data_IF_099297726604
#
_entry.id   IF_099297726604
#
_cell.length_a   1.000
_cell.length_b   1.000
_cell.length_c   1.000
_cell.angle_alpha   90.00
_cell.angle_beta   90.00
_cell.angle_gamma   90.00
#
_symmetry.space_group_name_H-M   'P 1'
#
loop_
_entity.id
_entity.type
_entity.pdbx_description
1 polymer ?
#
# COMPACT_ATOMS: atom_id res chain seq x y z
N UNK A 1 1.64 16.10 23.22
CA UNK A 1 1.43 14.87 23.03
C UNK A 1 2.16 14.36 23.97
N UNK A 2 1.81 13.40 24.82
CA UNK A 2 3.15 12.63 25.33
C UNK A 2 3.85 11.52 24.56
N UNK A 3 4.58 10.94 24.37
CA UNK A 3 5.46 9.98 23.59
C UNK A 3 4.26 8.65 23.62
N UNK A 4 4.23 8.57 24.91
CA UNK A 4 3.59 6.76 25.22
C UNK A 4 2.47 6.99 24.74
N UNK A 5 1.49 7.88 24.23
CA UNK A 5 0.01 7.95 23.59
C UNK A 5 0.37 7.85 22.32
N UNK A 6 0.82 8.31 21.91
CA UNK A 6 1.74 8.47 20.14
C UNK A 6 1.90 7.21 19.91
N UNK A 7 3.09 6.13 20.57
CA UNK A 7 3.37 5.35 20.63
C UNK A 7 2.27 4.38 20.83
N UNK A 8 1.61 4.17 21.82
CA UNK A 8 0.33 3.00 21.97
C UNK A 8 -0.71 3.18 21.00
N UNK A 9 -0.86 4.62 20.00
CA UNK A 9 -2.24 4.27 19.40
C UNK A 9 -1.79 3.82 17.53
N UNK A 10 -0.38 4.00 17.86
CA UNK A 10 0.39 3.48 16.80
C UNK A 10 0.68 2.08 16.99
N UNK A 11 0.55 1.76 17.89
CA UNK A 11 0.64 -0.07 18.18
C UNK A 11 -0.62 -0.44 17.70
N UNK A 12 -1.77 -0.33 18.76
CA UNK A 12 -2.90 -0.45 18.73
C UNK A 12 -3.52 -0.65 17.27
N UNK A 13 -3.16 0.63 16.42
CA UNK A 13 -3.61 0.28 14.76
C UNK A 13 -3.31 -0.62 14.01
N UNK A 14 -1.56 -0.91 14.60
CA UNK A 14 -1.02 -1.81 13.61
C UNK A 14 -1.33 -3.09 14.12
N UNK A 15 -2.15 -3.63 15.34
CA UNK A 15 -3.01 -4.81 15.70
C UNK A 15 -4.18 -5.19 15.19
N UNK A 16 -4.65 -3.82 14.83
CA UNK A 16 -6.28 -3.90 13.95
C UNK A 16 -5.63 -3.84 12.28
N UNK A 17 -4.61 -3.53 12.35
CA UNK A 17 -4.62 -3.76 10.92
C UNK A 17 -3.98 -5.39 10.36
N UNK A 18 -3.57 -5.96 10.85
CA UNK A 18 -2.65 -7.40 11.29
C UNK A 18 -4.50 -8.39 11.22
N UNK A 19 -5.04 -8.06 12.33
CA UNK A 19 -6.15 -8.68 12.31
C UNK A 19 -7.12 -8.70 11.16
N UNK A 20 -7.29 -7.47 10.48
CA UNK A 20 -8.31 -7.55 9.32
C UNK A 20 -7.25 -8.27 8.40
N UNK A 21 -5.78 -8.04 8.15
CA UNK A 21 -4.85 -9.32 7.13
C UNK A 21 -5.41 -10.52 7.40
N UNK A 22 -5.24 -11.18 8.86
CA UNK A 22 -5.73 -12.41 9.22
C UNK A 22 -6.79 -12.83 8.44
N UNK A 23 -8.18 -12.36 8.90
CA UNK A 23 -9.65 -11.93 8.14
C UNK A 23 -9.47 -12.27 6.95
N UNK A 24 -8.59 -11.18 6.47
CA UNK A 24 -8.85 -11.48 4.47
C UNK A 24 -8.08 -12.53 3.85
N UNK A 25 -7.44 -13.34 4.66
CA UNK A 25 -6.50 -14.10 4.36
C UNK A 25 -7.35 -15.70 4.55
N UNK A 26 -8.11 -15.18 5.67
CA UNK A 26 -8.99 -16.33 5.76
C UNK A 26 -9.95 -16.19 4.95
N UNK A 27 -10.55 -15.38 4.73
CA UNK A 27 -12.23 -15.04 3.68
C UNK A 27 -11.48 -15.32 2.63
N UNK A 28 -10.53 -15.12 2.07
CA UNK A 28 -9.82 -15.43 0.26
C UNK A 28 -9.87 -17.13 0.31
N UNK A 29 -9.21 -18.09 1.91
CA UNK A 29 -9.23 -19.33 1.82
C UNK A 29 -10.31 -19.96 2.17
N UNK A 30 -11.48 -19.51 2.63
CA UNK A 30 -13.22 -19.76 2.46
C UNK A 30 -13.71 -19.83 0.92
N UNK A 31 -13.43 -18.33 0.38
CA UNK A 31 -14.31 -18.09 -0.88
C UNK A 31 -13.92 -18.54 -2.09
N UNK A 32 -13.14 -18.63 -2.20
CA UNK A 32 -11.84 -18.91 -3.45
C UNK A 32 -10.73 -19.88 -2.94
N UNK A 33 -11.01 -20.88 -2.28
CA UNK A 33 -9.67 -21.37 -2.03
C UNK A 33 -8.28 -21.48 -1.62
N UNK A 34 -7.71 -22.53 -1.17
CA UNK A 34 -6.41 -22.16 -0.94
C UNK A 34 -5.06 -21.64 -1.95
N UNK A 35 -5.65 -21.76 -3.37
CA UNK A 35 -4.75 -21.72 -4.43
C UNK A 35 -4.48 -20.24 -4.45
N UNK A 36 -5.78 -19.21 -4.21
CA UNK A 36 -6.01 -17.99 -4.25
C UNK A 36 -5.08 -17.40 -3.09
N UNK A 37 -5.31 -17.63 -2.33
CA UNK A 37 -4.01 -17.48 -1.08
C UNK A 37 -3.13 -17.30 -1.34
N UNK A 38 -2.17 -18.01 -2.47
CA UNK A 38 -0.90 -17.87 -3.04
C UNK A 38 -0.70 -16.70 -3.76
N UNK A 39 -2.12 -17.28 -5.05
CA UNK A 39 -2.10 -15.79 -5.75
C UNK A 39 -2.14 -14.52 -5.40
N UNK A 40 -2.25 -14.26 -4.30
CA UNK A 40 -2.67 -13.47 -3.67
C UNK A 40 -1.98 -12.80 -2.96
N UNK A 41 -1.07 -13.55 -1.94
CA UNK A 41 0.48 -13.32 -1.06
C UNK A 41 1.50 -12.89 -2.26
N UNK A 42 1.52 -13.36 -3.50
CA UNK A 42 2.61 -13.00 -4.42
C UNK A 42 2.07 -12.07 -4.99
N UNK A 43 1.20 -11.40 -5.05
CA UNK A 43 0.93 -10.08 -5.37
C UNK A 43 1.09 -9.46 -4.65
N UNK A 44 0.68 -9.08 -3.70
CA UNK A 44 0.48 -8.29 -2.26
C UNK A 44 2.49 -8.48 -2.00
N UNK A 45 3.42 -9.03 -1.88
CA UNK A 45 4.53 -9.27 -1.90
C UNK A 45 5.05 -8.49 -2.61
N UNK A 46 4.96 -8.74 -3.99
CA UNK A 46 5.85 -8.02 -5.00
C UNK A 46 5.40 -6.70 -5.28
N UNK A 47 4.01 -6.26 -5.07
CA UNK A 47 3.89 -4.49 -4.86
C UNK A 47 4.13 -4.31 -4.15
N UNK A 48 4.16 -4.41 -2.80
CA UNK A 48 4.68 -4.04 -1.59
C UNK A 48 6.54 -3.90 -1.70
N UNK A 49 7.00 -4.95 -2.39
CA UNK A 49 7.91 -4.45 -2.39
C UNK A 49 8.57 -3.62 -3.49
N UNK A 50 7.65 -3.74 -4.83
CA UNK A 50 7.83 -2.47 -5.89
C UNK A 50 7.68 -1.63 -5.13
N UNK A 51 6.90 -0.91 -4.28
CA UNK A 51 6.44 0.48 -3.46
C UNK A 51 7.52 1.12 -2.77
N UNK A 52 8.26 -0.10 -2.42
CA UNK A 52 9.52 0.41 -1.23
C UNK A 52 10.53 0.52 -2.31
N UNK A 53 10.68 -0.06 -3.61
CA UNK A 53 11.65 0.70 -4.30
C UNK A 53 10.75 1.42 -5.15
N UNK A 54 10.08 2.12 -5.36
CA UNK A 54 9.70 3.49 -5.60
C UNK A 54 9.68 4.86 -5.09
N UNK A 55 9.80 4.10 -3.52
CA UNK A 55 9.67 5.26 -2.62
C UNK A 55 11.07 5.47 -1.99
N UNK A 56 12.00 4.32 -2.43
CA UNK A 56 13.00 4.36 -1.48
C UNK A 56 13.83 6.10 -1.67
N UNK A 57 13.94 7.35 -2.60
CA UNK A 57 14.23 8.67 -1.96
C UNK A 57 13.34 8.78 -1.30
N UNK A 58 11.72 8.94 -1.47
CA UNK A 58 10.71 9.74 -0.59
C UNK A 58 10.93 9.56 1.18
N UNK A 59 11.99 8.11 1.04
CA UNK A 59 12.11 7.85 3.22
C UNK A 59 13.14 8.78 3.42
N UNK A 60 14.14 8.75 2.11
CA UNK A 60 15.68 9.70 2.25
C UNK A 60 15.26 11.30 2.49
N UNK A 61 14.75 11.79 1.45
CA UNK A 61 14.44 13.01 1.47
C UNK A 61 13.65 13.75 2.02
N UNK A 62 12.21 13.38 2.52
CA UNK A 62 11.09 14.01 3.01
C UNK A 62 11.58 14.45 4.13
N UNK A 63 11.86 13.04 5.28
CA UNK A 63 12.14 13.71 6.63
C UNK A 63 13.29 14.83 7.22
N UNK A 64 13.95 15.13 6.12
CA UNK A 64 15.41 16.22 6.56
C UNK A 64 15.45 17.09 5.79
N UNK A 65 14.31 17.66 5.04
CA UNK A 65 15.05 19.03 4.23
C UNK A 65 13.93 20.23 4.59
N UNK A 66 14.49 20.79 4.03
CA UNK A 66 14.19 22.62 4.68
C UNK A 66 13.05 22.88 3.89
N UNK A 67 11.70 23.39 4.60
CA UNK A 67 10.37 23.60 4.08
C UNK A 67 10.30 24.31 2.90
N UNK A 68 11.01 25.04 2.34
CA UNK A 68 11.43 25.60 0.83
C UNK A 68 11.58 24.69 -0.33
N UNK A 69 11.69 23.33 -0.46
CA UNK A 69 12.10 22.70 -1.20
C UNK A 69 11.16 21.33 -0.74
N UNK A 70 10.67 21.42 -0.10
CA UNK A 70 9.47 20.70 0.34
C UNK A 70 8.67 20.29 -1.10
N UNK A 71 8.00 21.03 -1.40
CA UNK A 71 7.31 20.76 -2.71
C UNK A 71 7.61 20.28 -4.03
N UNK A 72 8.82 20.75 -4.35
CA UNK A 72 9.63 20.22 -5.77
C UNK A 72 10.08 18.65 -5.09
N UNK A 73 10.42 18.16 -4.10
CA UNK A 73 11.23 17.18 -3.57
C UNK A 73 9.89 16.13 -3.70
N UNK A 74 8.36 16.26 -3.27
CA UNK A 74 6.89 16.14 -3.40
C UNK A 74 6.99 15.50 -4.52
N UNK A 75 7.26 16.23 -5.99
CA UNK A 75 6.83 16.09 -7.39
C UNK A 75 7.85 15.33 -7.38
N UNK A 76 9.16 15.11 -7.13
CA UNK A 76 10.22 14.29 -7.09
C UNK A 76 9.54 13.16 -7.36
N UNK A 77 9.07 12.84 -5.76
CA UNK A 77 8.66 11.83 -5.60
C UNK A 77 7.96 10.60 -6.52
N UNK A 78 6.56 11.78 -6.94
CA UNK A 78 5.74 11.44 -7.53
C UNK A 78 6.00 10.82 -9.05
N UNK A 79 6.63 11.64 -9.33
CA UNK A 79 7.42 11.48 -10.84
C UNK A 79 8.38 10.15 -10.72
N UNK A 80 9.44 10.06 -9.90
CA UNK A 80 10.52 8.78 -9.39
C UNK A 80 9.33 7.51 -9.23
N UNK A 81 8.18 7.84 -8.30
CA UNK A 81 7.39 6.56 -8.21
C UNK A 81 6.60 6.28 -9.57
N UNK A 82 5.83 7.31 -9.87
CA UNK A 82 5.39 6.73 -11.74
C UNK A 82 6.50 6.11 -12.52
N UNK A 83 7.65 6.74 -12.68
CA UNK A 83 8.20 6.36 -13.58
C UNK A 83 9.04 4.90 -13.01
N UNK A 84 9.66 4.52 -11.55
CA UNK A 84 10.22 3.64 -11.19
C UNK A 84 9.08 2.07 -11.07
N UNK A 85 7.75 2.12 -11.10
CA UNK A 85 6.60 1.15 -11.16
C UNK A 85 6.48 0.83 -12.28
N UNK A 86 6.87 1.15 -13.35
CA UNK A 86 6.55 0.80 -14.76
C UNK A 86 7.97 -0.15 -14.79
N UNK A 87 9.04 -0.01 -15.26
CA UNK A 87 9.87 -1.33 -14.92
C UNK A 87 9.58 -2.66 -14.21
N UNK A 88 9.46 -2.19 -12.63
CA UNK A 88 9.12 -2.99 -11.79
C UNK A 88 7.65 -3.92 -12.24
N UNK A 89 7.22 -3.56 -12.78
CA UNK A 89 5.93 -3.80 -12.97
C UNK A 89 5.82 -4.75 -14.09
N UNK A 90 7.00 -4.17 -15.12
CA UNK A 90 7.14 -5.14 -16.59
C UNK A 90 8.25 -6.65 -16.13
N UNK A 91 9.33 -6.16 -15.41
CA UNK A 91 9.94 -7.35 -14.70
C UNK A 91 9.54 -8.25 -13.80
N UNK A 92 8.43 -7.72 -13.34
CA UNK A 92 7.72 -8.98 -12.59
C UNK A 92 6.75 -9.44 -13.13
N UNK A 93 6.01 -9.02 -14.09
CA UNK A 93 4.85 -9.22 -15.00
C UNK A 93 5.29 -10.89 -15.69
N UNK A 94 6.29 -9.98 -16.45
CA UNK A 94 7.00 -11.00 -17.28
C UNK A 94 7.39 -12.26 -16.43
N UNK A 95 8.27 -12.15 -15.13
CA UNK A 95 8.19 -13.63 -14.24
C UNK A 95 6.97 -14.40 -13.62
N UNK A 96 5.91 -13.51 -13.21
CA UNK A 96 5.11 -14.36 -12.78
C UNK A 96 3.83 -14.48 -13.74
N UNK A 97 4.39 -14.19 -14.87
CA UNK A 97 3.28 -14.14 -15.70
C UNK A 97 1.37 -13.37 -15.24
N UNK A 98 1.64 -12.23 -14.66
CA UNK A 98 0.48 -11.42 -14.20
C UNK A 98 0.91 -10.66 -15.11
N UNK A 99 -0.55 -9.65 -15.05
CA UNK A 99 -1.05 -8.83 -15.37
C UNK A 99 -0.35 -6.93 -15.15
N UNK A 100 0.66 -7.09 -16.60
CA UNK A 100 1.36 -5.64 -16.14
C UNK A 100 0.65 -4.78 -15.73
N UNK A 101 -0.25 -4.24 -16.62
CA UNK A 101 -1.28 -2.94 -16.17
C UNK A 101 -1.58 -3.02 -14.94
N UNK A 102 -1.92 -4.09 -14.00
CA UNK A 102 -2.59 -4.71 -12.77
C UNK A 102 -1.51 -4.17 -11.81
N UNK A 103 -0.17 -4.69 -11.82
CA UNK A 103 0.89 -4.17 -11.12
C UNK A 103 1.40 -3.05 -11.09
N UNK A 104 1.30 -2.50 -12.14
CA UNK A 104 2.04 -1.31 -12.06
C UNK A 104 0.78 -0.71 -11.48
N UNK A 105 -0.45 -0.39 -11.63
CA UNK A 105 -1.32 0.69 -10.74
C UNK A 105 -1.59 0.39 -9.54
N UNK A 106 -1.37 -0.93 -8.82
CA UNK A 106 -1.32 -1.58 -7.63
C UNK A 106 0.05 -0.90 -6.73
N UNK A 107 1.52 -1.24 -7.94
CA UNK A 107 2.85 -0.59 -7.06
C UNK A 107 2.79 1.02 -6.85
N UNK A 108 1.83 1.91 -7.92
CA UNK A 108 2.15 3.21 -7.90
C UNK A 108 1.08 3.30 -6.71
N UNK A 109 -0.14 2.85 -6.63
CA UNK A 109 -1.50 3.40 -5.64
C UNK A 109 -0.66 3.47 -4.14
N UNK A 110 0.38 1.65 -3.78
CA UNK A 110 1.00 1.79 -2.76
C UNK A 110 2.32 2.81 -2.60
N UNK A 111 2.95 3.04 -3.55
CA UNK A 111 3.90 4.34 -3.22
C UNK A 111 3.39 5.55 -3.04
N UNK A 112 2.22 5.48 -3.57
CA UNK A 112 1.53 7.04 -2.90
C UNK A 112 0.94 6.89 -1.44
N UNK A 113 0.51 5.84 -1.12
CA UNK A 113 0.33 5.31 0.17
C UNK A 113 1.64 5.57 0.91
N UNK A 114 2.21 5.48 0.51
CA UNK A 114 4.02 5.75 1.60
C UNK A 114 4.69 6.93 1.44
N UNK A 115 4.49 7.38 0.12
CA UNK A 115 4.52 9.20 0.58
C UNK A 115 3.94 9.65 1.31
N UNK A 116 1.97 9.64 0.94
CA UNK A 116 1.56 10.37 2.15
C UNK A 116 1.34 9.93 3.90
N UNK A 117 2.24 8.38 3.93
CA UNK A 117 2.56 8.16 5.33
C UNK A 117 3.70 9.21 5.77
N UNK A 118 4.96 8.84 4.86
CA UNK A 118 5.79 9.88 5.35
C UNK A 118 5.75 11.59 5.47
N UNK A 119 4.84 11.75 4.68
CA UNK A 119 4.33 13.31 4.49
C UNK A 119 3.36 13.35 5.83
N UNK A 120 2.50 12.74 6.59
CA UNK A 120 1.86 12.56 7.58
C UNK A 120 3.04 12.40 8.87
N UNK A 121 3.70 11.36 8.77
CA UNK A 121 4.96 11.83 10.07
C UNK A 121 5.58 12.66 9.95
N UNK A 122 6.18 13.72 8.86
CA UNK A 122 6.63 14.92 8.84
C UNK A 122 6.14 16.22 9.81
N UNK A 123 4.01 15.99 9.24
CA UNK A 123 3.69 16.59 9.93
C UNK A 123 3.09 16.51 11.02
N UNK A 124 3.72 15.62 11.80
CA UNK A 124 3.04 14.55 13.21
C UNK A 124 1.76 14.39 13.55
N UNK A 125 1.02 14.50 12.20
CA UNK A 125 -0.17 14.25 11.96
C UNK A 125 -1.08 12.52 11.97
N UNK A 126 -0.43 11.82 13.01
CA UNK A 126 -0.53 10.86 13.55
C UNK A 126 -1.91 9.80 13.97
N UNK A 127 -2.84 11.26 13.54
CA UNK A 127 -4.23 10.75 13.73
C UNK A 127 -4.69 10.24 12.29
N UNK A 128 -4.11 10.78 11.13
CA UNK A 128 -4.55 10.68 9.70
C UNK A 128 -3.76 9.56 9.20
N UNK A 129 -2.12 9.16 9.87
CA UNK A 129 -1.83 8.03 9.93
C UNK A 129 -2.53 6.38 10.75
N UNK A 130 -2.92 6.40 11.46
CA UNK A 130 -3.72 5.71 12.17
C UNK A 130 -4.77 5.33 10.94
N UNK A 131 -5.69 6.22 10.59
CA UNK A 131 -6.75 6.01 9.69
C UNK A 131 -6.34 5.71 8.13
N UNK A 132 -5.65 5.88 7.79
CA UNK A 132 -4.80 5.77 6.39
C UNK A 132 -4.46 4.03 6.44
N UNK A 133 -3.76 3.31 7.50
CA UNK A 133 -2.93 2.22 7.99
C UNK A 133 -4.41 1.17 8.03
N UNK A 134 -5.20 1.69 8.53
CA UNK A 134 -6.58 0.61 8.89
C UNK A 134 -7.46 0.97 7.81
N UNK A 135 -7.29 1.92 6.96
CA UNK A 135 -7.95 2.12 5.45
C UNK A 135 -7.75 1.05 4.68
N UNK A 136 -6.64 1.45 4.11
CA UNK A 136 -5.61 0.48 2.78
C UNK A 136 -5.93 -1.20 3.89
N UNK A 137 -6.26 -1.66 4.75
CA UNK A 137 -6.32 -2.85 5.20
C UNK A 137 -7.78 -3.16 4.93
N UNK A 138 -8.41 -2.08 5.32
CA UNK A 138 -10.58 -2.58 5.60
C UNK A 138 -10.50 -2.63 3.94
N UNK A 139 -10.05 -1.62 2.57
CA UNK A 139 -10.33 -2.04 0.93
C UNK A 139 -10.41 -3.55 0.83
N UNK A 140 -9.47 -4.08 1.22
CA UNK A 140 -9.36 -5.53 0.84
C UNK A 140 -10.35 -6.09 1.83
N UNK A 141 -10.44 -5.86 2.37
CA UNK A 141 -11.63 -6.92 3.50
C UNK A 141 -12.90 -6.19 3.28
N UNK A 142 -13.11 -5.34 2.35
CA UNK A 142 -14.24 -4.78 1.84
C UNK A 142 -14.44 -5.33 0.75
N UNK A 143 -13.71 -5.04 -0.26
CA UNK A 143 -13.68 -5.89 -1.68
C UNK A 143 -13.49 -7.16 -1.53
N UNK A 144 -13.40 -7.98 -0.82
CA UNK A 144 -13.44 -9.77 -0.93
C UNK A 144 -15.27 -9.58 -0.04
N UNK A 145 -15.30 -9.11 0.63
CA UNK A 145 -17.01 -8.47 1.31
C UNK A 145 -17.96 -9.04 0.29
N UNK A 146 -17.76 -7.95 -0.93
CA UNK A 146 -18.46 -7.05 -1.75
C UNK A 146 -18.66 -8.19 -3.10
N UNK A 147 -17.24 -8.40 -3.39
CA UNK A 147 -17.15 -9.04 -5.19
C UNK A 147 -17.43 -10.74 -4.89
N UNK A 148 -17.89 -10.83 -5.49
CA UNK A 148 -18.45 -12.59 -5.59
C UNK A 148 -17.64 -13.28 -6.05
N UNK A 149 -16.44 -13.04 -7.18
CA UNK A 149 -15.42 -13.50 -8.32
C UNK A 149 -14.28 -13.07 -8.24
N UNK A 150 -12.90 -14.16 -8.13
CA UNK A 150 -11.93 -13.53 -8.11
C UNK A 150 -11.36 -12.13 -9.25
N UNK A 151 -11.74 -12.33 -10.17
CA UNK A 151 -11.26 -11.10 -11.09
C UNK A 151 -12.03 -9.89 -10.94
N UNK A 152 -13.57 -9.76 -10.33
CA UNK A 152 -13.91 -8.53 -9.62
C UNK A 152 -13.39 -8.50 -8.25
N UNK A 153 -12.59 -9.04 -7.50
CA UNK A 153 -11.48 -8.60 -6.02
C UNK A 153 -10.85 -8.14 -6.35
N UNK A 154 -9.95 -8.65 -7.51
CA UNK A 154 -8.40 -7.76 -8.06
C UNK A 154 -9.14 -6.46 -8.33
N UNK A 155 -10.04 -6.14 -9.36
CA UNK A 155 -10.29 -4.83 -9.81
C UNK A 155 -10.73 -3.85 -8.68
N UNK A 156 -11.64 -4.60 -7.69
CA UNK A 156 -12.10 -3.68 -6.60
C UNK A 156 -11.29 -3.24 -5.65
N UNK A 157 -9.99 -4.30 -5.67
CA UNK A 157 -9.04 -3.56 -4.67
C UNK A 157 -7.99 -2.73 -5.13
N UNK A 158 -7.72 -3.22 -6.72
CA UNK A 158 -6.86 -2.09 -7.05
C UNK A 158 -7.46 -0.38 -7.23
N UNK A 159 -9.13 -0.66 -7.46
CA UNK A 159 -9.89 0.79 -7.58
C UNK A 159 -9.65 1.47 -5.86
N UNK A 160 -9.71 0.46 -4.93
CA UNK A 160 -10.22 0.79 -3.36
C UNK A 160 -8.56 1.57 -3.00
N UNK A 161 -7.60 1.52 -3.56
CA UNK A 161 -6.11 1.49 -3.54
C UNK A 161 -5.80 3.15 -4.01
N UNK A 162 -6.51 3.18 -5.28
CA UNK A 162 -6.05 4.69 -6.42
C UNK A 162 -7.15 5.59 -6.06
N UNK A 163 -8.34 5.35 -5.03
CA UNK A 163 -9.45 6.15 -4.11
C UNK A 163 -8.70 6.67 -3.23
#
# INVERSE_FOLDING_TARGET
MNLIKSISSIASSSVLSQAIGAFSVWLISHRYGMAEVGHYAMIYSNVLIGAQVCTFASQLLIPRQEEHELGQNVVFCLLQSLLLALPWAVITGLIFHLNIAFLYLLTFGYALVLIAENLSLRGGNYQFLTFQRIAVSLVVAIALLAMPNTTLFYIAWMAGILL
#
